data_IF_944429104783
#
_entry.id   IF_944429104783
#
_cell.length_a   1.000
_cell.length_b   1.000
_cell.length_c   1.000
_cell.angle_alpha   90.00
_cell.angle_beta   90.00
_cell.angle_gamma   90.00
#
_symmetry.space_group_name_H-M   'P 1'
#
loop_
_entity.id
_entity.type
_entity.pdbx_description
1 polymer ?
#
# COMPACT_ATOMS: atom_id res chain seq x y z
N UNK A 1 14.18 -14.91 10.13
CA UNK A 1 12.95 -14.03 9.56
C UNK A 1 12.91 -13.87 7.83
N UNK A 2 12.62 -14.30 7.27
CA UNK A 2 13.31 -14.16 5.63
C UNK A 2 12.22 -13.39 4.81
N UNK A 3 13.29 -12.62 4.18
CA UNK A 3 12.72 -11.49 3.36
C UNK A 3 11.94 -12.04 2.10
N UNK A 4 12.02 -13.32 1.77
CA UNK A 4 11.49 -13.94 0.92
C UNK A 4 10.00 -13.34 0.45
N UNK A 5 9.24 -12.97 1.80
CA UNK A 5 7.34 -13.08 1.51
C UNK A 5 6.95 -11.90 0.87
N UNK A 6 7.62 -11.08 0.58
CA UNK A 6 7.38 -10.00 -0.36
C UNK A 6 7.47 -10.14 -1.46
N UNK A 7 8.52 -10.90 -2.36
CA UNK A 7 8.74 -11.16 -3.73
C UNK A 7 7.79 -11.97 -4.21
N UNK A 8 7.32 -12.84 -2.97
CA UNK A 8 5.90 -14.04 -3.56
C UNK A 8 4.49 -13.21 -3.90
N UNK A 9 4.59 -12.38 -3.01
CA UNK A 9 3.26 -11.83 -2.96
C UNK A 9 3.03 -10.74 -4.75
N UNK A 10 3.87 -10.22 -5.17
CA UNK A 10 3.63 -9.66 -6.20
C UNK A 10 3.60 -10.79 -7.79
N UNK A 11 4.59 -12.13 -7.53
CA UNK A 11 4.26 -12.59 -8.01
C UNK A 11 2.90 -13.65 -8.09
N UNK A 12 2.51 -13.84 -6.69
CA UNK A 12 0.85 -14.72 -7.19
C UNK A 12 -0.28 -13.50 -7.32
N UNK A 13 0.34 -12.73 -6.97
CA UNK A 13 -0.33 -11.50 -7.33
C UNK A 13 -0.73 -11.29 -9.28
N UNK A 14 0.59 -11.54 -9.51
CA UNK A 14 0.89 -11.51 -11.21
C UNK A 14 0.01 -12.55 -12.05
N UNK A 15 0.00 -14.20 -11.22
CA UNK A 15 -0.51 -15.46 -11.46
C UNK A 15 -2.06 -15.48 -11.58
N UNK A 16 -2.46 -14.89 -10.23
CA UNK A 16 -3.62 -14.77 -10.21
C UNK A 16 -4.48 -13.65 -11.10
N UNK A 17 -4.07 -12.83 -11.66
CA UNK A 17 -4.38 -11.84 -12.66
C UNK A 17 -4.40 -12.72 -14.35
N UNK A 18 -3.18 -13.40 -14.50
CA UNK A 18 -3.47 -14.31 -15.78
C UNK A 18 -4.76 -15.08 -16.04
N UNK A 19 -5.16 -15.43 -14.75
CA UNK A 19 -6.48 -16.78 -15.39
C UNK A 19 -7.64 -16.09 -15.78
N UNK A 20 -8.14 -14.39 -15.27
CA UNK A 20 -9.03 -13.70 -15.58
C UNK A 20 -9.37 -12.37 -16.55
N UNK A 21 -8.32 -12.45 -17.29
CA UNK A 21 -8.09 -11.28 -18.15
C UNK A 21 -8.49 -11.50 -19.72
N UNK A 22 -9.45 -11.01 -20.25
CA UNK A 22 -9.98 -10.95 -21.61
C UNK A 22 -8.49 -10.73 -22.13
N UNK A 23 -8.77 -11.17 -23.90
CA UNK A 23 -7.22 -11.14 -24.67
C UNK A 23 -7.35 -9.02 -25.12
N UNK A 24 -7.67 -7.84 -24.04
CA UNK A 24 -7.41 -7.11 -23.96
C UNK A 24 -6.04 -6.30 -23.90
N UNK A 25 -5.05 -7.19 -23.74
CA UNK A 25 -3.72 -6.76 -22.82
C UNK A 25 -2.63 -7.59 -23.41
N UNK A 26 -2.22 -6.91 -24.34
CA UNK A 26 -0.54 -7.82 -25.13
C UNK A 26 0.07 -8.23 -24.10
N UNK A 27 0.87 -9.24 -24.07
CA UNK A 27 1.50 -10.24 -22.94
C UNK A 27 2.84 -8.97 -22.22
N UNK A 28 2.79 -9.38 -21.42
CA UNK A 28 4.00 -8.25 -20.45
C UNK A 28 5.08 -8.50 -20.93
N UNK A 29 4.87 -7.11 -21.85
CA UNK A 29 6.49 -6.83 -22.42
C UNK A 29 7.47 -6.80 -21.01
N UNK A 30 8.23 -7.50 -21.28
CA UNK A 30 9.06 -7.66 -20.70
C UNK A 30 9.90 -7.01 -19.48
N UNK A 31 9.39 -6.58 -18.28
CA UNK A 31 9.84 -5.63 -17.44
C UNK A 31 11.44 -5.74 -17.72
N UNK A 32 12.13 -4.52 -17.71
CA UNK A 32 13.03 -4.12 -17.84
C UNK A 32 12.68 -3.84 -16.16
N UNK A 33 14.05 -3.87 -15.74
CA UNK A 33 13.95 -3.66 -13.84
C UNK A 33 14.41 -2.33 -14.22
N UNK A 34 13.38 -1.07 -13.83
CA UNK A 34 13.24 0.17 -13.69
C UNK A 34 14.13 0.11 -12.58
N UNK A 35 15.82 0.61 -12.26
CA UNK A 35 16.80 0.28 -11.12
C UNK A 35 16.65 1.31 -10.25
N UNK A 36 16.09 -0.05 -9.20
CA UNK A 36 15.10 0.09 -7.96
C UNK A 36 15.88 1.44 -7.34
N UNK A 37 15.26 2.48 -6.79
CA UNK A 37 15.84 3.46 -6.86
C UNK A 37 17.02 3.35 -5.53
N UNK A 38 17.71 3.72 -6.01
CA UNK A 38 19.45 3.44 -5.46
C UNK A 38 19.39 4.79 -4.53
N UNK A 39 18.55 5.69 -3.88
CA UNK A 39 19.33 6.95 -3.69
C UNK A 39 17.47 6.58 -2.76
N UNK A 40 17.61 6.63 -1.43
CA UNK A 40 16.43 7.05 -0.02
C UNK A 40 17.36 8.14 0.27
N UNK A 41 16.20 9.22 0.32
CA UNK A 41 16.02 10.59 1.37
C UNK A 41 16.08 9.68 2.45
N UNK A 42 16.47 10.62 3.50
CA UNK A 42 16.70 10.07 5.12
C UNK A 42 15.43 9.67 5.62
N UNK A 43 15.54 9.10 6.92
CA UNK A 43 14.62 8.72 7.48
C UNK A 43 13.95 9.60 7.98
N UNK A 44 12.45 9.37 8.52
CA UNK A 44 11.38 10.59 9.62
C UNK A 44 12.37 11.07 10.36
N UNK A 45 12.24 12.43 11.08
CA UNK A 45 12.39 13.23 12.52
C UNK A 45 11.15 13.09 12.94
N UNK A 46 11.56 12.31 14.58
CA UNK A 46 10.65 12.84 15.56
C UNK A 46 9.11 13.31 14.95
N UNK A 47 9.07 14.42 14.54
CA UNK A 47 8.18 15.57 14.24
C UNK A 47 7.46 14.59 13.38
N UNK A 48 8.49 14.51 12.03
CA UNK A 48 7.36 14.28 10.87
C UNK A 48 6.90 12.55 10.82
N UNK A 49 7.36 12.14 12.14
CA UNK A 49 7.13 10.80 12.14
C UNK A 49 5.64 10.63 13.31
N UNK A 50 5.36 11.46 14.21
CA UNK A 50 4.31 12.21 15.18
C UNK A 50 2.96 12.55 13.54
N UNK A 51 3.52 13.69 13.06
CA UNK A 51 2.92 14.16 12.18
C UNK A 51 2.29 12.61 11.22
N UNK A 52 2.56 12.24 10.55
CA UNK A 52 2.54 11.16 9.72
C UNK A 52 1.62 9.89 10.58
N UNK A 53 2.32 9.61 12.04
CA UNK A 53 1.09 8.66 12.66
C UNK A 53 -0.56 9.82 12.90
N UNK A 54 -0.48 10.97 12.80
CA UNK A 54 -1.66 11.71 13.12
C UNK A 54 -2.72 11.69 11.95
N UNK A 55 -1.81 11.90 10.75
CA UNK A 55 -2.55 12.06 9.73
C UNK A 55 -3.52 10.48 9.31
N UNK A 56 -2.35 9.38 8.97
CA UNK A 56 -2.70 8.08 9.25
C UNK A 56 -3.77 7.40 9.87
N UNK A 57 -3.42 7.62 11.26
CA UNK A 57 -4.19 7.01 12.20
C UNK A 57 -5.71 7.69 11.75
N UNK A 58 -5.69 8.99 11.49
CA UNK A 58 -7.37 9.48 11.73
C UNK A 58 -7.68 8.55 10.36
N UNK A 59 -7.13 8.83 9.05
CA UNK A 59 -7.47 7.91 8.01
C UNK A 59 -8.16 6.72 8.09
N UNK A 60 -7.02 5.62 8.98
CA UNK A 60 -7.40 4.18 9.44
C UNK A 60 -8.14 4.40 10.02
N UNK A 61 -8.54 5.45 11.60
CA UNK A 61 -9.94 5.14 12.20
C UNK A 61 -11.24 5.48 11.10
N UNK A 62 -11.25 6.02 10.45
CA UNK A 62 -12.02 6.57 9.16
C UNK A 62 -12.68 5.16 8.74
N UNK A 63 -11.57 5.01 7.97
CA UNK A 63 -11.99 3.86 7.18
C UNK A 63 -12.72 2.55 7.89
N UNK A 64 -12.05 2.22 8.69
CA UNK A 64 -12.05 1.69 10.04
C UNK A 64 -13.53 1.20 10.20
N UNK A 65 -13.97 2.56 10.83
CA UNK A 65 -15.60 2.98 10.82
C UNK A 65 -16.75 2.44 9.84
N UNK A 66 -16.40 3.46 8.77
CA UNK A 66 -16.83 3.30 7.38
C UNK A 66 -17.38 1.59 7.10
N UNK A 67 -16.16 0.68 6.89
CA UNK A 67 -15.60 -1.17 6.68
C UNK A 67 -16.70 -1.54 7.90
N UNK A 68 -16.82 -1.25 9.25
CA UNK A 68 -17.18 -1.84 10.56
C UNK A 68 -16.10 -3.49 10.23
N UNK A 69 -15.00 -2.38 10.58
CA UNK A 69 -13.67 -3.53 11.02
C UNK A 69 -12.67 -3.18 11.94
N UNK A 70 -12.15 -3.83 12.79
CA UNK A 70 -12.06 -3.41 13.86
C UNK A 70 -10.17 -3.91 13.91
N UNK A 71 -9.14 -3.04 14.57
CA UNK A 71 -7.71 -3.52 14.20
C UNK A 71 -6.92 -3.23 15.38
N UNK A 72 -5.67 -3.81 15.55
CA UNK A 72 -5.17 -3.88 17.16
C UNK A 72 -4.41 -2.40 17.08
N UNK A 73 -3.19 -2.78 16.16
CA UNK A 73 -2.24 -1.35 16.24
C UNK A 73 -1.87 -0.84 14.85
N UNK A 74 -1.82 0.59 15.17
CA UNK A 74 -1.22 1.00 13.78
C UNK A 74 0.79 1.55 13.87
N UNK A 75 1.16 1.33 12.73
CA UNK A 75 2.26 1.33 13.28
C UNK A 75 3.08 2.44 12.28
N UNK A 76 3.93 3.30 12.70
CA UNK A 76 4.28 3.78 11.11
C UNK A 76 5.83 3.82 11.07
N UNK A 77 5.93 3.16 10.08
CA UNK A 77 7.12 2.12 9.56
C UNK A 77 7.95 3.00 8.38
N UNK A 78 9.74 3.13 8.32
CA UNK A 78 10.30 3.27 7.30
C UNK A 78 10.73 2.16 6.40
N UNK A 79 10.05 1.78 5.76
CA UNK A 79 10.16 0.70 4.74
C UNK A 79 10.76 1.15 3.68
N UNK A 80 11.45 0.25 3.09
CA UNK A 80 12.05 0.09 1.65
C UNK A 80 11.27 -0.17 0.45
N UNK A 81 10.60 -1.20 0.33
CA UNK A 81 9.66 -2.09 -0.83
C UNK A 81 8.40 -1.91 -1.01
N UNK A 82 7.41 -1.23 0.65
CA UNK A 82 6.20 -1.38 0.96
C UNK A 82 5.72 -0.41 1.07
N UNK A 83 4.43 0.06 0.68
CA UNK A 83 3.66 1.00 1.58
C UNK A 83 2.98 1.17 2.40
N UNK A 84 2.26 -0.16 2.77
CA UNK A 84 1.46 -0.54 3.58
C UNK A 84 1.95 -2.35 4.12
N UNK A 85 1.53 -2.82 5.13
CA UNK A 85 1.52 -3.95 5.12
C UNK A 85 0.59 -4.57 6.67
N UNK A 86 -0.20 -5.81 6.57
CA UNK A 86 -1.30 -6.03 7.93
C UNK A 86 -0.83 -7.44 7.92
N UNK A 87 -0.44 -7.42 9.59
CA UNK A 87 -0.15 -8.96 9.76
C UNK A 87 -1.23 -9.68 10.39
N UNK A 88 -1.17 -10.87 10.74
CA UNK A 88 -2.30 -11.89 10.82
C UNK A 88 -2.66 -11.48 12.17
N UNK A 89 -2.07 -10.61 13.31
CA UNK A 89 -2.21 -10.47 14.56
C UNK A 89 -3.44 -8.71 14.58
N UNK A 90 -3.64 -8.90 13.17
CA UNK A 90 -4.30 -7.53 13.16
C UNK A 90 -3.77 -6.02 13.02
N UNK A 91 -2.25 -6.16 13.23
CA UNK A 91 -1.73 -4.67 13.55
C UNK A 91 -1.20 -4.36 11.91
N UNK A 92 -1.63 -2.99 11.46
CA UNK A 92 -0.94 -2.25 10.37
C UNK A 92 -0.28 -1.29 10.53
N UNK A 93 0.79 -1.65 9.41
CA UNK A 93 2.25 -1.11 9.23
C UNK A 93 1.80 -0.05 7.92
N UNK A 94 2.19 1.10 8.04
CA UNK A 94 1.94 2.30 7.05
C UNK A 94 3.60 2.92 6.94
N UNK A 95 4.32 3.46 5.93
CA UNK A 95 5.13 3.60 5.64
C UNK A 95 4.91 5.51 5.60
N UNK A 96 6.11 5.95 6.68
CA UNK A 96 5.39 7.32 6.86
C UNK A 96 5.37 8.58 4.90
N UNK A 97 6.03 8.62 4.38
CA UNK A 97 5.47 8.86 3.34
C UNK A 97 4.86 9.26 2.82
N UNK A 98 3.58 7.94 2.90
CA UNK A 98 2.37 8.05 2.57
C UNK A 98 1.79 9.34 3.47
N UNK A 99 1.92 9.94 4.23
CA UNK A 99 1.57 10.99 5.05
C UNK A 99 1.74 12.69 3.71
N UNK A 100 2.67 12.36 3.01
CA UNK A 100 2.90 12.94 2.08
C UNK A 100 2.38 13.18 0.64
N UNK A 101 1.30 11.93 0.25
CA UNK A 101 0.65 11.54 -0.61
C UNK A 101 -0.48 12.37 -1.03
N UNK A 102 -1.31 12.69 -2.26
CA UNK A 102 -2.29 12.81 -1.45
C UNK A 102 -3.66 12.23 -0.70
N UNK A 103 -4.54 12.55 -0.48
CA UNK A 103 -5.50 11.89 0.84
C UNK A 103 -6.17 11.00 -0.33
N UNK A 104 -6.57 10.58 -1.46
CA UNK A 104 -7.01 9.69 -2.37
C UNK A 104 -6.18 8.36 -2.11
N UNK A 105 -4.84 8.32 -2.53
CA UNK A 105 -3.46 7.41 -2.72
C UNK A 105 -3.43 7.10 -0.76
N UNK A 106 -3.43 7.77 -0.45
CA UNK A 106 -2.87 7.11 0.99
C UNK A 106 -4.32 6.75 1.38
N UNK A 107 -5.62 6.81 1.19
CA UNK A 107 -7.31 6.34 1.66
C UNK A 107 -7.02 4.99 0.74
N UNK A 108 -6.24 4.66 -0.49
CA UNK A 108 -6.20 3.49 -0.87
C UNK A 108 -5.68 2.47 -0.21
N UNK A 109 -4.53 2.82 0.38
CA UNK A 109 -3.49 1.99 1.33
C UNK A 109 -3.89 1.85 2.50
N UNK A 110 -4.56 2.29 3.01
CA UNK A 110 -5.74 2.20 4.26
C UNK A 110 -6.46 1.41 3.98
N UNK A 111 -7.63 1.66 3.31
CA UNK A 111 -8.20 0.28 2.70
C UNK A 111 -7.74 -0.82 2.12
N UNK A 112 -6.49 -0.93 1.30
CA UNK A 112 -5.91 -2.34 1.35
C UNK A 112 -5.53 -2.72 2.43
N UNK A 113 -4.87 -2.26 3.53
CA UNK A 113 -4.71 -2.84 4.76
C UNK A 113 -5.49 -3.39 5.36
N UNK A 114 -7.05 -2.34 5.58
CA UNK A 114 -8.18 -2.48 6.07
C UNK A 114 -8.70 -4.15 5.54
N UNK A 115 -8.90 -4.26 4.37
CA UNK A 115 -9.24 -5.39 3.60
C UNK A 115 -8.44 -6.61 3.80
N UNK A 116 -7.17 -6.57 4.38
CA UNK A 116 -6.19 -7.52 4.88
C UNK A 116 -7.36 -8.05 6.38
N UNK A 117 -8.16 -7.54 6.89
CA UNK A 117 -8.18 -7.88 8.17
C UNK A 117 -9.77 -9.46 7.47
N UNK A 118 -10.35 -8.74 6.64
CA UNK A 118 -11.20 -10.04 6.12
C UNK A 118 -10.15 -11.11 5.33
N UNK A 119 -9.59 -10.76 4.46
CA UNK A 119 -8.86 -11.50 3.28
C UNK A 119 -7.43 -11.62 3.13
N UNK A 120 -6.63 -12.53 4.13
CA UNK A 120 -5.37 -12.04 4.46
C UNK A 120 -4.40 -12.04 2.86
N UNK A 121 -4.97 -12.75 2.08
CA UNK A 121 -4.35 -12.43 0.86
C UNK A 121 -4.88 -11.95 -0.80
N UNK A 122 -4.45 -11.56 -1.67
CA UNK A 122 -4.58 -10.44 -2.95
C UNK A 122 -6.25 -11.66 -3.72
N UNK A 123 -6.96 -12.58 -3.25
CA UNK A 123 -7.89 -13.03 -4.07
C UNK A 123 -8.82 -12.22 -4.40
N UNK A 124 -9.75 -12.99 -5.17
CA UNK A 124 -10.95 -12.59 -6.14
C UNK A 124 -12.01 -12.03 -4.86
N UNK A 125 -12.16 -12.54 -3.51
CA UNK A 125 -12.97 -12.03 -2.50
C UNK A 125 -12.27 -10.65 -1.95
N UNK A 126 -10.78 -10.37 -1.88
CA UNK A 126 -10.50 -9.15 -1.50
C UNK A 126 -10.32 -7.66 -2.59
N UNK A 127 -10.40 -8.31 -3.84
CA UNK A 127 -10.40 -7.29 -5.19
C UNK A 127 -11.58 -6.69 -4.72
N UNK A 128 -12.48 -8.03 -4.43
CA UNK A 128 -14.30 -7.31 -4.11
C UNK A 128 -14.56 -6.38 -3.60
N UNK A 129 -14.05 -6.71 -1.83
CA UNK A 129 -14.00 -5.77 -0.89
C UNK A 129 -12.75 -4.21 -1.29
N UNK A 130 -11.71 -4.10 -1.65
CA UNK A 130 -10.98 -3.01 -2.30
C UNK A 130 -11.64 -2.07 -3.17
N UNK A 131 -12.70 -2.71 -4.07
CA UNK A 131 -13.42 -2.05 -5.09
C UNK A 131 -15.15 -1.48 -4.66
N UNK A 132 -15.14 -2.11 -3.62
CA UNK A 132 -16.68 -2.33 -3.17
C UNK A 132 -15.84 -0.83 -2.15
N UNK A 133 -15.43 -0.43 -1.76
CA UNK A 133 -14.79 0.92 -1.11
C UNK A 133 -14.20 1.72 -1.70
N UNK A 134 -13.05 1.23 -2.62
CA UNK A 134 -12.64 2.33 -3.28
C UNK A 134 -12.24 1.92 -4.70
N UNK A 135 -13.56 2.83 -5.66
CA UNK A 135 -13.74 2.42 -7.34
C UNK A 135 -12.58 2.73 -8.02
N UNK A 136 -11.91 4.01 -7.53
CA UNK A 136 -11.05 4.29 -8.14
C UNK A 136 -9.56 3.70 -7.62
N UNK A 137 -9.56 2.70 -7.34
CA UNK A 137 -8.41 1.69 -6.44
C UNK A 137 -7.42 1.86 -7.69
N UNK A 138 -7.74 1.98 -9.10
CA UNK A 138 -6.66 1.29 -9.76
C UNK A 138 -6.00 2.81 -10.46
N UNK A 139 -6.49 3.87 -10.21
CA UNK A 139 -6.10 5.24 -10.27
C UNK A 139 -5.30 5.31 -9.34
N UNK A 140 -5.45 5.06 -8.25
CA UNK A 140 -4.85 5.69 -6.95
C UNK A 140 -3.51 4.73 -6.79
N UNK A 141 -3.75 3.32 -7.19
CA UNK A 141 -2.37 2.69 -7.39
C UNK A 141 -1.32 2.84 -8.50
N UNK A 142 -1.91 3.40 -9.52
CA UNK A 142 -1.22 3.94 -10.71
C UNK A 142 -0.04 5.21 -10.56
N UNK A 143 -0.85 6.03 -9.44
CA UNK A 143 -0.45 7.31 -9.17
C UNK A 143 0.98 6.54 -8.28
N UNK A 144 0.69 5.78 -7.01
CA UNK A 144 1.36 5.15 -5.85
C UNK A 144 2.66 5.00 -7.04
N UNK A 145 2.11 4.25 -7.99
CA UNK A 145 3.80 3.38 -9.04
C UNK A 145 4.91 4.80 -9.48
N UNK A 146 3.54 5.40 -10.08
CA UNK A 146 4.46 6.38 -10.86
C UNK A 146 4.94 7.57 -10.30
N UNK A 147 4.81 7.60 -8.85
CA UNK A 147 5.14 8.68 -7.92
C UNK A 147 6.04 7.96 -6.75
N UNK A 148 6.65 7.07 -7.04
CA UNK A 148 7.53 5.88 -6.12
C UNK A 148 8.53 6.79 -5.72
N UNK A 149 9.33 7.04 -6.60
CA UNK A 149 10.71 7.89 -6.75
C UNK A 149 10.43 9.30 -5.95
N UNK A 150 9.48 10.06 -6.17
CA UNK A 150 9.00 11.00 -5.74
C UNK A 150 9.19 11.25 -4.40
N UNK A 151 8.25 10.33 -4.10
CA UNK A 151 7.85 10.17 -2.48
C UNK A 151 9.16 9.03 -2.07
N UNK A 152 9.93 8.94 -2.27
CA UNK A 152 11.15 8.23 -1.40
C UNK A 152 12.29 9.03 -1.34
N UNK A 153 12.45 9.88 -2.77
CA UNK A 153 13.70 10.53 -2.88
C UNK A 153 13.24 12.12 -1.83
N UNK A 154 12.06 12.61 -2.49
CA UNK A 154 11.69 14.29 -2.22
C UNK A 154 10.99 14.86 -0.67
N UNK A 155 10.21 13.95 0.12
CA UNK A 155 9.35 14.06 0.97
C UNK A 155 9.86 14.89 2.31
N UNK A 156 9.55 16.45 2.43
CA UNK A 156 9.62 17.21 3.45
C UNK A 156 8.19 17.25 3.75
N UNK A 157 7.46 16.49 5.04
CA UNK A 157 6.48 16.72 5.60
C UNK A 157 7.11 18.47 6.42
N UNK A 158 6.38 19.02 6.50
CA UNK A 158 6.37 20.78 6.81
C UNK A 158 5.59 20.47 8.10
#
# INVERSE_FOLDING_TARGET
>A
MNISGVCRDVRDFLRTLAGDLPEVFPPPRVYRPVSYVRRRGPGPTPAQRRRAREIISSRVAHWAAQLGLEYKKVFIKDQRTMWGSCSGRRNLNFNWRLAAAPPEALDYVVIHELCHLREMNHSKKFWAHVVAACPDYKLQRRWLRDNTALLREVVTLN
#
